data_IF_534376904264
#
_entry.id   IF_534376904264
#
_cell.length_a   1.000
_cell.length_b   1.000
_cell.length_c   1.000
_cell.angle_alpha   90.00
_cell.angle_beta   90.00
_cell.angle_gamma   90.00
#
_symmetry.space_group_name_H-M   'P 1'
#
loop_
_entity.id
_entity.type
_entity.pdbx_description
1 polymer ?
#
# COMPACT_ATOMS: atom_id res chain seq x y z
N UNK A 1 -8.05 16.84 -6.08
CA UNK A 1 -7.31 16.31 -6.45
C UNK A 1 -7.21 14.91 -5.95
N UNK A 2 -6.11 14.13 -6.28
CA UNK A 2 -6.46 12.77 -5.05
C UNK A 2 -5.13 12.44 -4.71
N UNK A 3 -5.18 11.86 -3.37
CA UNK A 3 -3.90 11.68 -2.72
C UNK A 3 -4.19 9.66 -2.63
N UNK A 4 -2.72 9.12 -2.71
CA UNK A 4 -2.70 7.89 -2.53
C UNK A 4 -1.62 7.44 -1.50
N UNK A 5 -1.76 6.75 -0.42
CA UNK A 5 -0.80 5.55 0.12
C UNK A 5 -0.53 4.35 0.33
N UNK A 6 0.54 3.81 0.60
CA UNK A 6 0.92 2.44 0.60
C UNK A 6 1.64 2.27 2.32
N UNK A 7 0.73 1.19 2.35
CA UNK A 7 0.88 0.99 3.80
C UNK A 7 0.85 -0.65 4.26
N UNK A 8 2.15 -1.02 4.78
CA UNK A 8 2.68 -2.40 4.82
C UNK A 8 1.66 -2.63 6.07
N UNK A 9 0.52 -4.35 5.74
CA UNK A 9 0.10 -4.65 6.78
C UNK A 9 1.25 -6.00 7.61
N UNK A 10 1.97 -6.04 7.15
CA UNK A 10 2.80 -6.88 8.11
C UNK A 10 3.93 -6.23 9.15
N UNK A 11 3.71 -4.62 9.02
CA UNK A 11 4.67 -3.70 9.99
C UNK A 11 3.64 -2.50 10.36
N UNK A 12 2.47 -2.30 9.78
CA UNK A 12 1.25 -1.68 10.46
C UNK A 12 -0.03 -1.58 10.07
N UNK A 13 -0.98 -1.74 10.87
CA UNK A 13 -2.29 -2.78 10.72
C UNK A 13 -3.25 -1.45 10.44
N UNK A 14 -2.65 -0.41 9.58
CA UNK A 14 -3.62 0.74 8.66
C UNK A 14 -4.71 1.43 9.80
N UNK A 15 -4.61 1.53 10.71
CA UNK A 15 -5.73 2.03 11.68
C UNK A 15 -5.70 3.31 11.76
N UNK A 16 -4.44 4.05 11.54
CA UNK A 16 -4.73 5.96 11.59
C UNK A 16 -5.11 5.85 10.03
N UNK A 17 -4.54 5.20 9.15
CA UNK A 17 -5.69 5.48 8.06
C UNK A 17 -6.72 5.30 7.53
N UNK A 18 -7.62 4.21 8.20
CA UNK A 18 -8.99 3.72 8.61
C UNK A 18 -9.80 5.07 9.14
N UNK A 19 -8.96 5.24 10.11
CA UNK A 19 -9.52 6.79 10.93
C UNK A 19 -9.65 8.14 10.13
N UNK A 20 -8.41 8.48 9.05
CA UNK A 20 -8.64 9.58 8.86
C UNK A 20 -9.21 10.06 6.90
N UNK A 21 -10.39 9.13 7.23
CA UNK A 21 -11.19 9.09 6.22
C UNK A 21 -10.71 8.81 4.59
N UNK A 22 -9.23 7.92 4.67
CA UNK A 22 -8.89 7.47 3.87
C UNK A 22 -9.43 5.90 3.42
N UNK A 23 -9.92 5.51 1.79
CA UNK A 23 -10.68 4.66 1.05
C UNK A 23 -9.54 3.63 1.17
N UNK A 24 -9.82 2.53 1.36
CA UNK A 24 -8.80 1.20 1.46
C UNK A 24 -9.43 0.55 0.06
N UNK A 25 -8.54 0.53 -1.23
CA UNK A 25 -9.19 0.25 -2.55
C UNK A 25 -8.54 -0.99 -2.14
N UNK A 26 -7.58 -1.93 -1.72
CA UNK A 26 -6.80 -2.93 -2.17
C UNK A 26 -5.44 -3.09 -1.78
N UNK A 27 -4.56 -4.78 -2.48
CA UNK A 27 -3.46 -4.58 -2.01
C UNK A 27 -2.62 -4.78 -3.33
N UNK A 28 -1.07 -3.98 -3.05
CA UNK A 28 -0.47 -4.27 -4.20
C UNK A 28 -0.16 -5.54 -4.52
N UNK A 29 0.18 -5.84 -5.42
CA UNK A 29 1.01 -7.16 -5.89
C UNK A 29 1.92 -7.61 -5.52
N UNK A 30 2.70 -6.83 -4.63
CA UNK A 30 4.23 -7.84 -4.01
C UNK A 30 4.99 -7.48 -5.32
N UNK A 31 5.39 -6.32 -5.78
CA UNK A 31 6.62 -6.34 -6.90
C UNK A 31 7.52 -5.49 -6.15
N UNK A 32 8.63 -6.12 -5.61
CA UNK A 32 9.99 -5.43 -5.00
C UNK A 32 10.84 -5.32 -6.63
N UNK A 33 11.71 -3.97 -6.64
CA UNK A 33 12.29 -3.46 -7.51
C UNK A 33 13.54 -3.83 -6.99
N UNK A 34 14.39 -4.73 -7.61
CA UNK A 34 15.86 -5.52 -7.39
C UNK A 34 16.49 -5.01 -8.81
N UNK A 35 17.93 -5.04 -7.92
CA UNK A 35 19.42 -4.53 -8.87
C UNK A 35 19.20 -5.05 -10.68
N UNK A 36 18.34 -6.27 -10.92
CA UNK A 36 18.54 -7.00 -11.81
C UNK A 36 16.69 -6.66 -12.77
N UNK A 37 15.82 -6.13 -12.37
CA UNK A 37 14.19 -6.06 -12.73
C UNK A 37 13.42 -5.67 -11.72
N UNK A 38 11.98 -6.71 -11.99
CA UNK A 38 11.20 -6.44 -10.90
C UNK A 38 10.80 -7.90 -10.45
N UNK A 39 10.96 -7.99 -9.10
CA UNK A 39 11.05 -10.12 -8.73
C UNK A 39 9.51 -9.87 -8.12
N UNK A 40 8.38 -10.61 -8.61
CA UNK A 40 7.11 -10.73 -8.08
C UNK A 40 6.74 -11.40 -7.13
N UNK A 41 7.97 -11.34 -6.17
CA UNK A 41 8.15 -11.67 -4.56
C UNK A 41 8.56 -10.47 -3.84
N UNK A 42 7.75 -9.23 -3.80
CA UNK A 42 7.63 -8.81 -2.34
C UNK A 42 7.10 -9.69 -1.66
N UNK A 43 8.08 -9.91 -0.39
CA UNK A 43 7.33 -10.13 0.50
C UNK A 43 6.17 -10.26 1.29
N UNK A 44 5.91 -9.00 1.02
CA UNK A 44 4.63 -8.13 1.63
C UNK A 44 3.52 -7.38 0.93
N UNK A 45 2.48 -8.05 0.76
CA UNK A 45 1.92 -7.33 -0.63
C UNK A 45 1.24 -5.78 0.39
N UNK A 46 1.03 -4.49 0.14
CA UNK A 46 0.93 -3.24 0.89
C UNK A 46 -0.44 -3.35 0.84
N UNK A 47 -1.22 -2.63 1.50
CA UNK A 47 -2.36 -2.13 1.48
C UNK A 47 -2.62 -0.44 0.91
N UNK A 48 -2.93 -0.14 0.15
CA UNK A 48 -3.28 1.47 -0.70
C UNK A 48 -4.59 1.64 -0.29
N UNK A 49 -4.55 3.04 0.03
CA UNK A 49 -5.46 4.10 0.82
C UNK A 49 -5.39 5.67 -0.30
N UNK A 50 -6.99 5.44 -0.35
CA UNK A 50 -6.83 6.75 -1.18
C UNK A 50 -7.45 7.69 -0.80
N UNK A 51 -6.81 9.03 -1.07
CA UNK A 51 -8.26 10.60 -0.19
C UNK A 51 -8.43 11.57 -1.28
N UNK A 52 -9.89 11.62 -1.55
CA UNK A 52 -10.18 12.48 -2.76
C UNK A 52 -9.85 13.73 -1.92
N UNK A 53 -9.00 14.96 -2.77
CA UNK A 53 -8.61 16.56 -1.90
C UNK A 53 -9.34 17.30 -2.30
#
# INVERSE_FOLDING_TARGET
MLLETFVDPKRFYGTIYKASNWLHIGYTRGYRRTSHGYEAIADSSKMVFIRPL
#
